data_IF_545114673313
#
_entry.id   IF_545114673313
#
_cell.length_a   1.000
_cell.length_b   1.000
_cell.length_c   1.000
_cell.angle_alpha   90.00
_cell.angle_beta   90.00
_cell.angle_gamma   90.00
#
_symmetry.space_group_name_H-M   'P 1'
#
loop_
_entity.id
_entity.type
_entity.pdbx_description
1 polymer ?
#
# COMPACT_ATOMS: atom_id res chain seq x y z
N UNK A 1 -10.60 2.82 -6.52
CA UNK A 1 -9.27 2.94 -6.18
C UNK A 1 -9.08 1.62 -5.16
N UNK A 2 -8.34 1.03 -5.04
CA UNK A 2 -7.67 0.09 -4.33
C UNK A 2 -6.33 -0.25 -3.16
N UNK A 3 -6.58 -0.61 -2.43
CA UNK A 3 -5.43 -0.63 -1.42
C UNK A 3 -4.20 -1.70 -1.89
N UNK A 4 -3.10 -1.56 -1.45
CA UNK A 4 -2.30 -2.54 -1.72
C UNK A 4 -1.16 -2.65 -0.71
N UNK A 5 -0.70 -3.66 -0.01
CA UNK A 5 0.22 -3.48 1.34
C UNK A 5 0.44 -4.45 1.73
N UNK A 6 2.18 -4.98 2.60
CA UNK A 6 2.10 -6.15 3.58
C UNK A 6 2.25 -5.97 4.90
N UNK A 7 1.26 -6.77 5.91
CA UNK A 7 1.05 -6.76 7.27
C UNK A 7 1.78 -7.81 7.78
N UNK A 8 2.18 -7.63 8.83
CA UNK A 8 2.54 -8.93 9.89
C UNK A 8 1.14 -9.11 10.53
N UNK A 9 1.43 -10.39 11.33
CA UNK A 9 0.82 -10.71 12.31
C UNK A 9 -0.06 -9.80 13.18
N UNK A 10 0.51 -8.88 13.56
CA UNK A 10 -0.46 -7.75 14.06
C UNK A 10 -1.01 -7.07 13.38
N UNK A 11 -1.46 -6.69 11.69
CA UNK A 11 -1.70 -5.95 10.90
C UNK A 11 -0.58 -4.82 11.22
N UNK A 12 0.79 -4.82 11.62
CA UNK A 12 1.52 -4.01 11.56
C UNK A 12 2.21 -3.70 10.00
N UNK A 13 2.78 -2.57 9.57
CA UNK A 13 3.43 -2.59 8.25
C UNK A 13 4.55 -2.18 8.23
N UNK A 14 5.08 -1.30 9.58
CA UNK A 14 6.47 -1.04 9.71
C UNK A 14 6.98 -1.01 11.32
N UNK A 15 7.88 -0.68 11.37
CA UNK A 15 8.45 -0.64 12.53
C UNK A 15 9.69 0.39 12.79
N UNK A 16 10.08 1.24 14.16
CA UNK A 16 11.18 1.76 13.71
C UNK A 16 11.11 2.71 11.90
N UNK A 17 10.47 3.34 11.28
CA UNK A 17 10.20 3.73 9.88
C UNK A 17 10.26 3.13 8.52
N UNK A 18 10.49 1.54 8.94
CA UNK A 18 11.18 0.70 7.81
C UNK A 18 10.27 -0.40 7.76
N UNK A 19 10.10 -1.39 7.17
CA UNK A 19 9.27 -2.52 6.60
C UNK A 19 10.72 -3.56 7.34
N UNK A 20 10.27 -3.90 8.56
CA UNK A 20 11.93 -5.02 9.24
C UNK A 20 12.05 -6.09 8.42
N UNK A 21 10.96 -6.68 7.73
CA UNK A 21 10.56 -8.12 6.94
C UNK A 21 10.10 -7.40 5.34
N UNK A 22 10.86 -7.69 4.45
CA UNK A 22 10.18 -7.61 3.19
C UNK A 22 10.70 -8.70 2.63
N UNK A 23 9.88 -9.23 1.66
CA UNK A 23 10.07 -10.43 1.08
C UNK A 23 10.13 -10.18 -0.44
N UNK A 24 10.92 -10.56 -1.50
CA UNK A 24 11.21 -10.48 -2.82
C UNK A 24 9.67 -11.20 -3.74
N UNK A 25 9.11 -11.99 -3.10
CA UNK A 25 7.88 -12.58 -3.68
C UNK A 25 6.51 -11.02 -3.60
N UNK A 26 6.47 -10.61 -2.59
CA UNK A 26 5.42 -9.44 -2.22
C UNK A 26 6.08 -8.29 -3.12
N UNK A 27 7.19 -8.20 -3.27
CA UNK A 27 7.97 -6.90 -4.40
C UNK A 27 7.55 -7.36 -5.67
N UNK A 28 7.58 -8.28 -6.13
CA UNK A 28 7.22 -9.01 -7.68
C UNK A 28 5.78 -8.86 -7.94
N UNK A 29 4.54 -9.17 -6.74
CA UNK A 29 3.32 -9.06 -7.07
C UNK A 29 2.99 -7.74 -7.18
N UNK A 30 3.83 -6.79 -6.54
CA UNK A 30 3.64 -5.45 -6.00
C UNK A 30 3.96 -4.63 -7.36
N UNK A 31 5.04 -5.20 -8.32
CA UNK A 31 5.45 -5.06 -9.48
C UNK A 31 4.49 -4.72 -10.43
N UNK A 32 4.19 -6.17 -10.68
CA UNK A 32 3.47 -6.56 -11.56
C UNK A 32 1.68 -5.93 -11.55
N UNK A 33 0.98 -6.16 -10.13
CA UNK A 33 -0.20 -5.39 -9.69
C UNK A 33 -0.49 -3.57 -10.24
N UNK A 34 0.81 -3.39 -9.88
CA UNK A 34 0.58 -2.00 -9.91
C UNK A 34 0.97 -0.99 -11.37
N UNK A 35 1.78 -2.15 -12.45
CA UNK A 35 2.18 -1.67 -13.41
C UNK A 35 1.16 -0.97 -14.35
N UNK A 36 1.76 0.51 -15.01
CA UNK A 36 0.70 1.14 -15.97
C UNK A 36 -0.03 1.63 -15.33
N UNK A 37 -0.35 1.35 -13.35
CA UNK A 37 -1.29 2.46 -12.93
C UNK A 37 -0.86 3.35 -12.04
N UNK A 38 -1.96 4.06 -11.62
CA UNK A 38 -1.24 5.63 -11.04
C UNK A 38 -1.99 5.29 -9.48
N UNK A 39 -0.37 5.31 -8.60
CA UNK A 39 -0.41 5.04 -7.21
C UNK A 39 -0.49 5.94 -6.67
N UNK A 40 -1.12 6.59 -5.44
CA UNK A 40 -0.90 7.60 -4.50
C UNK A 40 -0.12 6.95 -3.38
N UNK A 41 0.54 7.83 -3.01
CA UNK A 41 2.00 7.65 -1.58
C UNK A 41 2.01 8.77 -1.06
N UNK A 42 2.76 8.80 0.46
CA UNK A 42 2.74 9.63 1.68
C UNK A 42 4.47 9.55 1.15
N UNK A 43 4.94 10.90 1.90
CA UNK A 43 6.22 11.56 1.79
C UNK A 43 7.30 10.39 2.68
N UNK A 44 6.52 9.59 3.79
CA UNK A 44 7.64 8.68 4.20
C UNK A 44 7.91 7.50 3.77
N UNK A 45 7.03 7.55 2.73
CA UNK A 45 6.96 5.87 2.06
C UNK A 45 8.14 6.54 0.76
N UNK A 46 7.76 7.36 0.37
CA UNK A 46 8.70 8.19 -0.95
C UNK A 46 10.10 8.02 -0.62
N UNK A 47 10.95 8.04 0.96
CA UNK A 47 11.98 8.50 1.62
C UNK A 47 12.12 6.84 1.29
N UNK A 48 11.73 5.95 1.51
CA UNK A 48 12.38 4.63 1.18
C UNK A 48 12.49 3.85 -0.56
N UNK A 49 11.93 5.00 -1.08
CA UNK A 49 12.11 4.44 -2.52
C UNK A 49 13.10 4.62 -3.33
N UNK A 50 13.88 3.75 -4.43
CA UNK A 50 15.56 4.04 -4.37
C UNK A 50 15.79 5.15 -5.03
N UNK A 51 16.69 5.67 -4.73
CA UNK A 51 16.86 7.16 -4.60
C UNK A 51 16.14 8.33 -4.44
N UNK A 52 15.03 8.13 -3.89
CA UNK A 52 13.37 8.63 -3.89
C UNK A 52 12.91 9.23 -4.83
N UNK A 53 12.94 8.32 -5.78
CA UNK A 53 12.65 8.68 -7.55
C UNK A 53 11.41 7.88 -7.22
N UNK A 54 10.47 8.72 -8.15
CA UNK A 54 8.91 7.75 -8.75
C UNK A 54 9.07 6.43 -9.06
N UNK A 55 8.14 5.47 -8.63
CA UNK A 55 8.13 4.23 -9.24
C UNK A 55 8.40 4.47 -10.48
N UNK A 56 8.69 3.52 -11.42
CA UNK A 56 8.87 3.84 -13.02
C UNK A 56 7.76 3.00 -13.34
N UNK A 57 6.86 3.50 -14.48
CA UNK A 57 5.74 3.38 -15.37
C UNK A 57 4.64 2.81 -15.38
N UNK A 58 4.67 4.15 -14.08
CA UNK A 58 3.30 4.57 -13.36
C UNK A 58 3.30 5.85 -12.85
N UNK A 59 1.74 6.63 -12.89
CA UNK A 59 1.85 7.91 -12.52
C UNK A 59 1.91 7.87 -10.68
N UNK A 60 2.65 8.54 -10.59
CA UNK A 60 2.99 8.62 -9.11
C UNK A 60 2.20 10.19 -8.74
N UNK A 61 1.35 10.16 -7.61
CA UNK A 61 0.75 10.94 -6.59
C UNK A 61 1.26 11.07 -5.55
N UNK A 62 1.84 12.35 -5.16
CA UNK A 62 2.09 12.40 -3.83
C UNK A 62 1.50 13.21 -2.56
N UNK A 63 0.79 12.48 -1.76
CA UNK A 63 -0.05 13.09 -0.43
C UNK A 63 0.56 13.55 0.30
N UNK A 64 1.00 15.20 0.58
CA UNK A 64 1.50 15.44 1.61
C UNK A 64 1.17 16.92 1.63
N UNK A 65 0.92 17.54 2.95
CA UNK A 65 0.78 18.36 3.58
C UNK A 65 1.80 19.88 3.48
N UNK A 66 3.14 18.91 3.88
CA UNK A 66 4.26 20.33 3.76
C UNK A 66 4.76 20.36 2.59
N UNK A 67 5.04 19.11 1.13
CA UNK A 67 5.73 19.74 0.18
C UNK A 67 4.44 20.08 -0.52
N UNK A 68 4.71 21.33 -1.61
CA UNK A 68 4.11 21.38 -2.99
C UNK A 68 4.39 21.15 -4.06
N UNK A 69 5.60 20.55 -4.00
CA UNK A 69 6.50 20.43 -5.40
C UNK A 69 7.18 18.75 -5.06
N UNK A 70 7.62 18.16 -6.08
CA UNK A 70 8.30 17.44 -6.13
C UNK A 70 8.26 16.26 -7.26
N UNK A 71 10.31 16.17 -8.13
CA UNK A 71 9.89 16.00 -9.26
C UNK A 71 9.56 14.71 -9.69
N UNK A 72 9.01 14.27 -10.65
CA UNK A 72 8.55 13.01 -11.20
C UNK A 72 7.05 12.83 -10.34
N UNK A 73 6.45 13.82 -9.56
CA UNK A 73 5.10 13.14 -8.92
C UNK A 73 4.42 14.54 -9.00
N UNK A 74 3.43 14.84 -9.08
CA UNK A 74 2.45 15.12 -8.30
C UNK A 74 1.37 14.94 -7.55
N UNK A 75 1.84 16.47 -6.82
CA UNK A 75 1.61 16.81 -5.32
C UNK A 75 0.51 17.36 -5.22
N UNK A 76 -0.83 16.35 -4.15
CA UNK A 76 -1.66 17.06 -3.53
C UNK A 76 -1.66 17.04 -2.02
N UNK A 77 -2.61 18.07 -1.44
CA UNK A 77 -2.12 18.23 -0.46
C UNK A 77 -3.35 17.63 0.87
N UNK A 78 -4.52 17.04 -0.36
CA UNK A 78 -5.86 16.19 0.86
C UNK A 78 -6.31 15.16 -0.01
N UNK A 79 -6.98 14.56 0.91
CA UNK A 79 -7.58 13.68 0.16
C UNK A 79 -8.74 14.01 -1.21
N UNK A 80 -9.41 15.07 -1.09
CA UNK A 80 -10.05 15.84 -2.13
C UNK A 80 -9.43 15.77 -3.26
N UNK A 81 -8.23 16.44 -3.13
CA UNK A 81 -7.32 16.28 -4.48
C UNK A 81 -6.68 15.18 -5.28
N UNK A 82 -6.36 13.95 -4.26
CA UNK A 82 -6.13 12.72 -4.76
C UNK A 82 -6.97 12.50 -5.51
N UNK A 83 -8.98 12.32 -4.35
CA UNK A 83 -9.85 11.74 -5.85
C UNK A 83 -9.63 12.46 -6.44
N UNK A 84 -10.05 13.88 -6.91
CA UNK A 84 -10.08 14.19 -8.31
C UNK A 84 -8.81 14.29 -9.02
N UNK A 85 -7.57 13.99 -8.83
CA UNK A 85 -6.40 13.76 -9.68
C UNK A 85 -6.51 12.54 -10.20
N UNK A 86 -7.34 11.34 -9.49
CA UNK A 86 -7.54 9.85 -9.55
C UNK A 86 -8.53 9.34 -10.12
N UNK A 87 -10.04 10.71 -10.31
CA UNK A 87 -11.30 10.81 -11.20
C UNK A 87 -11.36 9.71 -12.56
N UNK A 88 -10.43 9.77 -13.57
CA UNK A 88 -10.20 9.64 -14.92
C UNK A 88 -9.41 8.23 -14.85
N UNK A 89 -8.61 8.54 -14.01
CA UNK A 89 -7.68 6.96 -13.57
C UNK A 89 -8.73 5.23 -14.06
N UNK A 90 -7.84 4.65 -15.10
CA UNK A 90 -8.54 3.34 -15.14
C UNK A 90 -8.03 2.49 -13.82
N UNK A 91 -7.08 2.81 -13.07
CA UNK A 91 -6.21 1.77 -11.87
C UNK A 91 -6.12 2.77 -11.37
N UNK A 92 -6.06 2.79 -9.91
CA UNK A 92 -5.29 3.22 -8.87
C UNK A 92 -5.10 2.51 -6.98
N UNK A 93 -3.45 2.83 -6.90
CA UNK A 93 -3.34 2.09 -5.72
C UNK A 93 -2.96 2.78 -4.86
N UNK A 94 -3.49 2.83 -3.52
CA UNK A 94 -3.36 3.22 -2.13
C UNK A 94 -1.77 2.84 -1.85
N UNK A 95 -0.73 2.95 -1.68
CA UNK A 95 0.80 1.98 -1.79
C UNK A 95 1.32 2.64 -0.29
N UNK A 96 0.68 3.41 0.63
CA UNK A 96 1.08 3.48 1.85
C UNK A 96 1.59 4.91 2.29
N UNK A 97 2.33 5.43 3.31
CA UNK A 97 2.10 4.62 4.52
C UNK A 97 1.00 5.20 4.89
N UNK A 98 0.96 4.50 6.36
CA UNK A 98 -0.11 4.25 7.77
C UNK A 98 -1.20 5.47 7.38
N UNK A 99 -0.63 6.84 7.63
CA UNK A 99 -1.24 7.57 7.21
C UNK A 99 -2.35 7.26 6.01
N UNK A 100 -1.59 7.67 5.01
CA UNK A 100 -2.32 7.81 3.48
C UNK A 100 -3.52 6.64 3.49
N UNK A 101 -2.92 5.27 4.01
CA UNK A 101 -4.01 4.00 4.37
C UNK A 101 -5.23 4.60 4.84
N UNK A 102 -5.01 5.04 6.19
CA UNK A 102 -6.60 5.45 6.84
C UNK A 102 -7.18 6.56 6.18
N UNK A 103 -6.34 7.34 5.46
CA UNK A 103 -7.50 8.55 4.93
C UNK A 103 -7.86 8.21 3.58
N UNK A 104 -7.39 7.06 3.02
CA UNK A 104 -8.06 6.42 1.78
C UNK A 104 -8.68 5.06 1.79
N UNK A 105 -8.16 4.38 2.77
CA UNK A 105 -9.55 3.23 3.09
C UNK A 105 -10.86 3.06 3.02
N UNK A 106 -11.50 4.32 3.56
CA UNK A 106 -12.90 4.55 2.94
C UNK A 106 -13.38 4.40 1.49
N UNK A 107 -12.46 5.10 0.95
CA UNK A 107 -12.48 5.37 -0.56
C UNK A 107 -12.14 3.95 -1.33
N UNK A 108 -11.63 3.27 -0.80
CA UNK A 108 -11.70 1.67 -1.65
C UNK A 108 -12.70 0.74 -1.90
N UNK A 109 -12.52 0.36 -2.68
CA UNK A 109 -13.62 -0.88 -3.12
C UNK A 109 -13.29 -2.49 -2.71
N UNK A 110 -11.72 -2.02 -2.90
CA UNK A 110 -10.67 -3.62 -2.73
C UNK A 110 -9.43 -3.44 -1.77
N UNK A 111 -8.57 -4.63 -1.86
CA UNK A 111 -7.70 -4.21 -1.14
C UNK A 111 -6.84 -5.51 -1.42
N UNK A 112 -5.50 -5.66 -2.06
CA UNK A 112 -4.64 -6.84 -1.81
C UNK A 112 -3.55 -6.46 -0.80
N UNK A 113 -3.60 -7.80 -0.11
CA UNK A 113 -2.47 -7.85 1.71
C UNK A 113 -1.84 -8.74 1.47
N UNK A 114 -0.54 -8.71 1.69
CA UNK A 114 0.26 -9.85 1.66
C UNK A 114 0.52 -9.94 3.29
N UNK A 115 -0.09 -11.32 3.63
CA UNK A 115 0.18 -11.51 5.15
C UNK A 115 1.47 -12.30 5.11
N UNK A 116 3.10 -11.54 6.27
CA UNK A 116 3.73 -11.83 6.26
C UNK A 116 4.23 -12.30 8.09
N UNK A 117 4.12 -13.80 7.86
CA UNK A 117 3.89 -14.24 8.71
C UNK A 117 5.43 -14.30 9.56
N UNK A 118 6.03 -13.11 10.13
CA UNK A 118 7.23 -13.06 10.91
C UNK A 118 7.04 -12.56 12.60
N UNK A 119 7.86 -12.60 13.54
CA UNK A 119 7.53 -11.99 14.40
C UNK A 119 8.17 -10.54 14.67
N UNK A 120 7.19 -9.71 14.04
CA UNK A 120 7.58 -8.46 14.07
C UNK A 120 6.78 -7.67 15.02
N UNK A 121 7.04 -6.73 15.63
CA UNK A 121 6.11 -6.24 16.95
C UNK A 121 6.42 -4.55 15.87
N UNK A 122 5.20 -3.97 15.15
CA UNK A 122 5.06 -3.35 14.81
C UNK A 122 4.50 -1.67 15.58
N UNK A 123 4.73 -0.95 15.01
CA UNK A 123 4.41 0.50 15.39
C UNK A 123 3.66 1.40 14.70
N UNK A 124 3.61 1.07 13.46
CA UNK A 124 2.52 1.44 12.16
C UNK A 124 1.81 0.75 11.51
N UNK A 125 0.70 0.91 11.91
CA UNK A 125 -0.60 -0.62 11.74
C UNK A 125 -1.69 0.17 10.18
N UNK A 126 -2.51 -1.02 10.15
CA UNK A 126 -3.05 -0.79 8.82
C UNK A 126 -4.38 -1.44 9.57
N UNK A 127 -5.70 -0.96 9.49
CA UNK A 127 -6.89 -1.41 10.05
C UNK A 127 -6.87 -3.09 9.96
N UNK A 128 -7.58 -3.67 10.65
CA UNK A 128 -7.59 -5.29 10.65
C UNK A 128 -8.69 -5.78 9.62
N UNK A 129 -8.58 -5.64 8.44
CA UNK A 129 -9.64 -6.54 7.60
C UNK A 129 -10.20 -7.55 7.58
N UNK A 130 -9.62 -8.77 8.92
CA UNK A 130 -10.71 -9.34 8.59
C UNK A 130 -11.26 -9.40 10.08
N UNK A 131 -10.88 -8.04 10.70
CA UNK A 131 -12.00 -7.74 11.74
C UNK A 131 -13.11 -6.99 11.39
N UNK A 132 -13.17 -5.99 10.53
CA UNK A 132 -14.28 -5.00 10.22
C UNK A 132 -15.07 -5.91 9.30
N UNK A 133 -16.69 -5.56 9.72
CA UNK A 133 -17.72 -5.98 9.45
C UNK A 133 -17.92 -5.61 8.31
N UNK A 134 -17.20 -4.44 7.40
CA UNK A 134 -17.41 -4.00 6.12
C UNK A 134 -16.45 -4.83 4.94
N UNK A 135 -15.81 -5.53 5.70
CA UNK A 135 -14.43 -5.86 4.33
C UNK A 135 -15.11 -7.59 4.39
N UNK A 136 -14.66 -8.72 3.11
CA UNK A 136 -14.80 -9.63 3.28
C UNK A 136 -13.39 -10.09 2.02
N UNK A 137 -12.73 -11.22 2.74
CA UNK A 137 -12.28 -12.20 2.09
C UNK A 137 -12.48 -12.68 1.28
N UNK A 138 -11.87 -12.46 0.50
CA UNK A 138 -12.30 -13.11 -1.25
C UNK A 138 -11.50 -14.36 -1.92
N UNK A 139 -10.74 -14.12 -1.97
CA UNK A 139 -9.23 -14.71 -2.85
C UNK A 139 -7.92 -15.24 -1.73
N UNK A 140 -7.43 -16.29 -1.66
CA UNK A 140 -6.32 -16.36 -1.42
C UNK A 140 -5.65 -16.87 -2.66
N UNK A 141 -4.49 -15.64 -3.43
CA UNK A 141 -4.31 -15.25 -4.72
C UNK A 141 -2.66 -15.87 -4.75
N UNK A 142 -1.65 -16.46 -3.72
CA UNK A 142 -0.78 -17.10 -3.89
C UNK A 142 -0.40 -17.63 -2.13
N UNK A 143 0.44 -18.49 -1.80
CA UNK A 143 0.73 -19.11 -0.54
C UNK A 143 2.90 -19.56 -0.80
N UNK A 144 3.55 -19.17 0.03
CA UNK A 144 4.47 -19.54 0.46
C UNK A 144 5.35 -18.99 1.53
N UNK A 145 6.73 -19.88 1.02
CA UNK A 145 7.79 -19.53 2.51
C UNK A 145 8.80 -19.08 1.45
N UNK A 146 9.47 -18.26 2.01
CA UNK A 146 10.85 -17.54 1.64
C UNK A 146 11.79 -16.86 3.00
N UNK A 147 12.78 -17.41 2.75
CA UNK A 147 13.91 -17.44 3.76
C UNK A 147 13.43 -17.84 4.87
N UNK A 148 12.55 -19.18 5.09
CA UNK A 148 12.15 -19.47 6.43
C UNK A 148 10.61 -19.12 6.59
N UNK A 149 10.29 -18.07 6.31
CA UNK A 149 8.88 -16.65 6.30
C UNK A 149 7.87 -17.30 5.52
N UNK A 150 6.83 -17.66 6.30
CA UNK A 150 5.61 -18.30 5.58
C UNK A 150 4.95 -16.77 5.35
N UNK A 151 4.19 -16.78 3.93
CA UNK A 151 3.30 -16.10 3.50
C UNK A 151 2.03 -16.10 2.68
N UNK A 152 0.74 -15.16 3.03
CA UNK A 152 0.10 -15.78 1.94
C UNK A 152 -0.62 -14.16 1.32
N UNK A 153 -1.16 -14.14 0.08
CA UNK A 153 -0.90 -13.43 -1.01
C UNK A 153 -2.89 -13.31 -0.90
N UNK A 154 -3.62 -11.86 -0.31
CA UNK A 154 -5.16 -11.81 0.14
C UNK A 154 -5.58 -10.92 -0.70
N UNK A 155 -6.66 -11.25 -0.97
CA UNK A 155 -7.23 -10.21 -2.20
C UNK A 155 -8.94 -10.22 -1.08
N UNK A 156 -9.32 -8.78 -0.46
CA UNK A 156 -10.20 -8.44 0.01
C UNK A 156 -11.59 -7.44 -0.78
N UNK A 157 -12.55 -7.51 -0.77
CA UNK A 157 -13.16 -6.70 -1.21
C UNK A 157 -14.52 -6.22 -0.23
N UNK A 158 -14.86 -4.46 -0.70
CA UNK A 158 -15.74 -4.04 0.66
C UNK A 158 -16.70 -4.86 -0.22
N UNK A 159 -17.77 -4.93 1.27
CA UNK A 159 -19.32 -5.78 1.09
C UNK A 159 -20.50 -4.27 0.71
#
# INVERSE_FOLDING_TARGET
MELIAAVYDDWGIGANGTQPVALSADRKFFRQTTKGATVIVGRRTVADFPGQKPLPGRVNILLSQSLRELPGFTVCSDVQQALELTKAADSVFVIGGGSVYRQLLPHCSGAYITKVHAPVTSDTFLPDLDADPNWKLTATLETGEENGIAYEICRYQRK
#
